data_IF_110917057112
#
_entry.id   IF_110917057112
#
_cell.length_a   1.000
_cell.length_b   1.000
_cell.length_c   1.000
_cell.angle_alpha   90.00
_cell.angle_beta   90.00
_cell.angle_gamma   90.00
#
_symmetry.space_group_name_H-M   'P 1'
#
loop_
_entity.id
_entity.type
_entity.pdbx_description
1 polymer ?
#
# COMPACT_ATOMS: atom_id res chain seq x y z
N UNK A 1 -22.51 -22.42 17.09
CA UNK A 1 -21.58 -21.89 16.68
C UNK A 1 -21.61 -22.33 15.13
N UNK A 2 -22.36 -22.66 14.57
CA UNK A 2 -22.23 -23.47 12.68
C UNK A 2 -23.59 -22.89 11.97
N UNK A 3 -23.73 -21.74 11.91
CA UNK A 3 -24.34 -20.53 11.05
C UNK A 3 -23.73 -19.93 10.47
N UNK A 4 -22.49 -19.42 10.24
CA UNK A 4 -21.40 -18.60 9.74
C UNK A 4 -20.87 -19.09 8.49
N UNK A 5 -20.77 -20.59 8.96
CA UNK A 5 -19.60 -20.75 7.92
C UNK A 5 -20.21 -21.77 6.89
N UNK A 6 -21.87 -21.88 7.13
CA UNK A 6 -23.14 -22.08 6.01
C UNK A 6 -22.78 -21.22 4.91
N UNK A 7 -23.10 -19.92 5.59
CA UNK A 7 -23.41 -18.68 4.73
C UNK A 7 -21.98 -18.39 3.58
N UNK A 8 -20.74 -18.17 4.20
CA UNK A 8 -19.66 -18.20 4.24
C UNK A 8 -19.65 -19.22 2.77
N UNK A 9 -20.00 -20.62 2.68
CA UNK A 9 -20.12 -21.23 1.63
C UNK A 9 -21.07 -21.18 0.71
N UNK A 10 -22.16 -20.28 0.97
CA UNK A 10 -22.76 -19.85 0.12
C UNK A 10 -22.59 -19.12 -1.02
N UNK A 11 -21.90 -17.68 -0.46
CA UNK A 11 -21.18 -17.04 -0.75
C UNK A 11 -20.05 -17.10 -1.89
N UNK A 12 -18.93 -18.10 -1.54
CA UNK A 12 -17.87 -18.74 -2.50
C UNK A 12 -18.90 -19.62 -3.77
N UNK A 13 -19.65 -20.45 -3.39
CA UNK A 13 -20.39 -20.87 -4.24
C UNK A 13 -20.96 -20.03 -5.41
N UNK A 14 -21.41 -18.70 -5.10
CA UNK A 14 -21.93 -17.69 -5.95
C UNK A 14 -21.02 -17.02 -6.85
N UNK A 15 -20.08 -16.96 -6.02
CA UNK A 15 -18.34 -16.19 -6.99
C UNK A 15 -18.47 -17.36 -7.92
N UNK A 16 -17.62 -18.88 -7.63
CA UNK A 16 -16.72 -19.32 -8.37
C UNK A 16 -18.17 -19.79 -9.86
N UNK A 17 -19.64 -19.40 -9.98
CA UNK A 17 -20.33 -19.86 -10.77
C UNK A 17 -20.14 -18.53 -11.52
N UNK A 18 -19.25 -18.85 -12.75
CA UNK A 18 -19.23 -17.57 -13.66
C UNK A 18 -20.23 -16.67 -14.32
N UNK A 19 -19.82 -15.41 -14.92
CA UNK A 19 -21.30 -14.73 -15.51
C UNK A 19 -22.74 -14.38 -15.18
N UNK A 20 -23.01 -13.78 -14.75
CA UNK A 20 -24.45 -13.60 -14.69
C UNK A 20 -24.30 -11.55 -14.17
N UNK A 21 -24.38 -10.78 -15.21
CA UNK A 21 -24.67 -9.43 -14.28
C UNK A 21 -24.90 -9.10 -13.10
N UNK A 22 -24.81 -7.99 -12.51
CA UNK A 22 -25.53 -8.10 -11.12
C UNK A 22 -27.05 -7.98 -11.61
N UNK A 23 -27.65 -8.34 -10.66
CA UNK A 23 -29.26 -8.32 -10.49
C UNK A 23 -29.43 -7.07 -9.90
N UNK A 24 -29.85 -5.92 -10.81
CA UNK A 24 -30.17 -4.86 -10.18
C UNK A 24 -31.78 -4.60 -9.43
N UNK A 25 -31.96 -4.28 -8.25
CA UNK A 25 -32.58 -3.88 -7.41
C UNK A 25 -32.65 -2.46 -7.62
N UNK A 26 -33.93 -2.13 -8.19
CA UNK A 26 -34.79 -0.82 -8.26
C UNK A 26 -35.32 -0.30 -7.42
N UNK A 27 -35.50 0.14 -6.55
CA UNK A 27 -36.57 0.90 -5.65
C UNK A 27 -37.64 1.55 -5.99
N UNK A 28 -39.00 1.11 -6.16
CA UNK A 28 -39.77 2.10 -6.42
C UNK A 28 -40.49 2.70 -5.22
N UNK A 29 -41.09 3.94 -5.50
CA UNK A 29 -41.56 4.97 -4.11
C UNK A 29 -43.04 4.04 -3.77
N UNK A 30 -42.50 3.75 -2.77
CA UNK A 30 -43.66 2.95 -2.27
C UNK A 30 -42.86 1.78 -1.10
N UNK A 31 -41.36 1.85 -1.56
CA UNK A 31 -40.90 0.83 -0.43
C UNK A 31 -40.92 -0.82 -0.61
N UNK A 32 -41.37 -0.99 -2.29
CA UNK A 32 -41.59 -2.61 -2.48
C UNK A 32 -40.16 -2.54 -3.56
N UNK A 33 -39.57 -3.71 -3.21
CA UNK A 33 -38.26 -4.27 -4.20
C UNK A 33 -38.84 -4.99 -5.74
N UNK A 34 -38.58 -4.03 -6.83
CA UNK A 34 -39.39 -5.06 -7.89
C UNK A 34 -38.18 -5.34 -8.77
N UNK A 35 -37.96 -6.90 -8.98
CA UNK A 35 -37.27 -8.07 -9.82
C UNK A 35 -37.35 -7.38 -11.21
N UNK A 36 -35.93 -6.90 -12.00
CA UNK A 36 -36.09 -6.75 -13.37
C UNK A 36 -35.38 -8.01 -14.18
N UNK A 37 -35.62 -9.02 -14.48
CA UNK A 37 -34.97 -10.11 -15.37
C UNK A 37 -34.34 -9.39 -16.92
N UNK A 38 -35.22 -8.34 -17.34
CA UNK A 38 -35.54 -8.57 -18.41
C UNK A 38 -36.57 -8.87 -19.57
N UNK A 39 -37.21 -10.17 -18.76
CA UNK A 39 -38.05 -10.93 -19.51
C UNK A 39 -39.64 -10.79 -18.47
N UNK A 40 -39.87 -9.53 -18.29
CA UNK A 40 -41.69 -9.65 -17.79
C UNK A 40 -41.70 -9.85 -15.92
N UNK A 41 -42.76 -9.62 -15.75
CA UNK A 41 -43.10 -9.46 -14.26
C UNK A 41 -43.60 -10.79 -13.52
N UNK A 42 -43.00 -11.45 -12.87
CA UNK A 42 -43.57 -12.40 -12.55
C UNK A 42 -44.84 -11.94 -11.30
N UNK A 43 -45.67 -13.29 -11.54
CA UNK A 43 -47.18 -13.12 -10.59
C UNK A 43 -46.79 -13.41 -9.11
N UNK A 44 -47.52 -12.57 -7.99
CA UNK A 44 -47.21 -12.35 -6.73
C UNK A 44 -46.91 -13.72 -5.91
N UNK A 45 -47.35 -14.89 -6.25
CA UNK A 45 -47.56 -15.80 -6.01
C UNK A 45 -46.34 -16.89 -5.87
N UNK A 46 -45.22 -16.45 -5.93
CA UNK A 46 -43.84 -17.54 -6.08
C UNK A 46 -42.93 -16.65 -5.17
N UNK A 47 -43.39 -15.92 -4.65
CA UNK A 47 -42.52 -15.05 -3.64
C UNK A 47 -42.00 -15.56 -2.20
N UNK A 48 -41.61 -16.17 -2.16
CA UNK A 48 -40.99 -17.46 -1.45
C UNK A 48 -40.30 -16.16 -0.23
N UNK A 49 -40.93 -15.89 1.11
CA UNK A 49 -40.20 -14.76 1.99
C UNK A 49 -39.21 -14.90 2.08
N UNK A 50 -38.26 -14.31 1.44
CA UNK A 50 -36.59 -14.47 1.51
C UNK A 50 -36.57 -13.85 2.75
N UNK A 51 -35.89 -14.56 4.56
CA UNK A 51 -36.03 -13.85 5.26
C UNK A 51 -35.56 -12.58 5.15
N UNK A 52 -35.62 -11.74 5.87
CA UNK A 52 -34.95 -10.22 5.96
C UNK A 52 -34.14 -10.65 7.12
N UNK A 53 -33.32 -10.96 7.23
CA UNK A 53 -32.19 -10.67 7.88
C UNK A 53 -31.76 -9.86 8.11
N UNK A 54 -32.11 -9.19 9.08
CA UNK A 54 -32.06 -7.81 9.45
C UNK A 54 -30.44 -7.74 9.87
N UNK A 55 -29.56 -7.22 9.17
CA UNK A 55 -28.20 -7.82 9.22
C UNK A 55 -27.81 -6.16 10.05
N UNK A 56 -27.34 -7.05 11.08
CA UNK A 56 -27.22 -6.64 12.66
C UNK A 56 -25.81 -5.42 12.16
N UNK A 57 -25.63 -4.10 12.86
CA UNK A 57 -24.47 -3.09 12.96
C UNK A 57 -23.00 -4.09 12.22
N UNK A 58 -22.98 -4.96 13.21
CA UNK A 58 -21.64 -5.73 12.75
C UNK A 58 -21.79 -6.62 11.59
N UNK A 59 -22.57 -7.39 11.21
CA UNK A 59 -22.71 -8.20 10.07
C UNK A 59 -22.74 -7.29 9.25
N UNK A 60 -22.92 -5.94 8.69
CA UNK A 60 -23.02 -5.00 7.51
C UNK A 60 -21.43 -4.62 7.46
N UNK A 61 -20.69 -4.65 8.75
CA UNK A 61 -19.32 -4.03 8.85
C UNK A 61 -18.51 -5.30 8.01
N UNK A 62 -18.45 -6.60 8.12
CA UNK A 62 -17.96 -7.69 8.40
C UNK A 62 -17.80 -7.74 6.78
N UNK A 63 -19.27 -7.84 5.98
CA UNK A 63 -19.76 -7.74 4.54
C UNK A 63 -18.87 -6.73 4.18
N UNK A 64 -19.06 -5.52 4.77
CA UNK A 64 -17.91 -4.52 3.54
C UNK A 64 -16.40 -4.91 4.03
N UNK A 65 -15.86 -5.34 4.74
CA UNK A 65 -14.72 -5.32 4.79
C UNK A 65 -13.89 -6.68 4.02
N UNK A 66 -14.74 -7.75 4.04
CA UNK A 66 -14.47 -9.18 3.12
C UNK A 66 -14.44 -8.90 1.72
N UNK A 67 -15.92 -7.15 1.09
CA UNK A 67 -16.16 -7.71 -0.31
C UNK A 67 -14.36 -6.48 -0.23
N UNK A 68 -14.28 -5.80 0.84
CA UNK A 68 -12.80 -4.38 0.18
C UNK A 68 -11.61 -6.09 0.39
N UNK A 69 -11.37 -6.91 1.24
CA UNK A 69 -10.49 -7.62 1.01
C UNK A 69 -10.30 -7.75 -0.36
N UNK A 70 -11.44 -9.00 -1.04
CA UNK A 70 -11.70 -9.21 -2.20
C UNK A 70 -11.52 -8.21 -3.61
N UNK A 71 -12.02 -7.08 -3.61
CA UNK A 71 -11.07 -5.75 -4.44
C UNK A 71 -9.67 -5.33 -4.46
N UNK A 72 -9.14 -5.71 -2.84
CA UNK A 72 -7.94 -5.27 -3.05
C UNK A 72 -7.17 -6.75 -3.60
N UNK A 73 -6.97 -7.81 -3.12
CA UNK A 73 -6.53 -9.13 -3.77
C UNK A 73 -6.86 -8.92 -5.28
N UNK A 74 -7.49 -8.08 -6.04
CA UNK A 74 -7.93 -8.07 -7.36
C UNK A 74 -7.36 -7.04 -7.83
N UNK A 75 -6.83 -5.78 -7.16
CA UNK A 75 -6.61 -4.56 -8.07
C UNK A 75 -5.64 -4.06 -7.33
N UNK A 76 -5.03 -4.69 -6.20
CA UNK A 76 -3.92 -4.20 -4.95
C UNK A 76 -4.73 -3.35 -4.26
N UNK A 77 -5.49 -2.72 -4.36
CA UNK A 77 -5.70 -1.55 -2.88
C UNK A 77 -7.49 -0.85 -3.59
N UNK A 78 -7.88 -0.52 -2.54
CA UNK A 78 -9.58 -0.40 -3.04
C UNK A 78 -9.55 1.57 -2.96
N UNK A 79 -9.58 1.83 -3.43
CA UNK A 79 -10.26 3.40 -3.46
C UNK A 79 -12.02 3.95 -2.94
N UNK A 80 -11.76 4.78 -1.94
CA UNK A 80 -13.14 5.09 -1.17
C UNK A 80 -12.80 6.66 -0.86
N UNK A 81 -14.22 7.82 -0.48
CA UNK A 81 -14.34 8.68 -0.12
C UNK A 81 -14.28 8.44 1.59
N UNK A 82 -13.78 9.43 2.38
CA UNK A 82 -14.18 9.42 3.50
C UNK A 82 -15.41 9.32 4.39
N UNK A 83 -16.05 10.27 3.41
CA UNK A 83 -17.89 9.80 3.69
C UNK A 83 -18.11 8.47 3.21
N UNK A 84 -17.56 8.03 2.40
CA UNK A 84 -18.30 6.58 2.50
C UNK A 84 -17.53 5.30 3.18
N UNK A 85 -16.34 5.20 3.79
CA UNK A 85 -16.05 4.34 5.23
C UNK A 85 -16.85 4.75 6.50
N UNK A 86 -17.00 6.32 6.78
CA UNK A 86 -17.81 6.56 7.76
C UNK A 86 -19.73 5.79 7.47
N UNK A 87 -19.68 5.88 6.43
CA UNK A 87 -21.18 5.53 6.34
C UNK A 87 -21.27 4.31 6.15
N UNK A 88 -19.96 3.42 5.42
CA UNK A 88 -20.15 1.63 5.98
C UNK A 88 -19.91 1.62 7.54
N UNK A 89 -19.24 2.25 8.12
CA UNK A 89 -19.22 1.80 10.21
C UNK A 89 -20.55 2.55 10.42
N UNK A 90 -21.36 2.66 9.56
CA UNK A 90 -22.71 3.72 10.64
C UNK A 90 -22.55 4.58 11.51
N UNK A 91 -21.34 5.62 11.02
CA UNK A 91 -21.02 6.28 11.69
C UNK A 91 -21.83 7.78 11.15
N UNK A 92 -22.58 8.74 11.69
CA UNK A 92 -22.61 10.05 11.41
C UNK A 92 -21.89 10.95 11.56
N UNK A 93 -20.71 11.04 12.98
CA UNK A 93 -19.81 12.11 13.41
C UNK A 93 -18.52 11.70 13.81
N UNK A 94 -17.53 12.60 13.12
CA UNK A 94 -16.25 12.13 13.42
C UNK A 94 -15.85 12.01 14.89
N UNK A 95 -15.49 11.57 15.53
CA UNK A 95 -14.76 11.57 17.16
C UNK A 95 -13.73 10.86 17.18
N UNK A 96 -12.88 11.38 18.51
CA UNK A 96 -11.88 10.79 18.48
C UNK A 96 -11.94 9.25 18.58
N UNK A 97 -13.20 8.90 19.30
CA UNK A 97 -13.62 7.29 19.78
C UNK A 97 -13.37 6.55 18.48
N UNK A 98 -14.62 7.28 17.29
CA UNK A 98 -14.89 6.79 16.27
C UNK A 98 -13.58 6.28 15.20
N UNK A 99 -12.98 7.34 15.61
CA UNK A 99 -11.41 7.63 14.70
C UNK A 99 -10.63 5.72 15.00
N UNK A 100 -10.75 6.01 16.42
CA UNK A 100 -9.86 4.69 17.03
C UNK A 100 -10.68 3.75 16.69
N UNK A 101 -12.20 3.40 16.28
CA UNK A 101 -12.91 2.57 16.45
C UNK A 101 -12.53 2.12 14.63
N UNK A 102 -13.02 2.76 13.65
CA UNK A 102 -12.27 2.49 12.18
C UNK A 102 -11.05 1.94 12.22
N UNK A 103 -9.87 2.71 13.02
CA UNK A 103 -8.62 2.48 12.35
C UNK A 103 -8.09 0.89 12.89
N UNK A 104 -8.88 0.65 14.28
CA UNK A 104 -8.52 -0.49 14.98
C UNK A 104 -9.79 -1.93 14.23
N UNK A 105 -10.78 -1.38 13.81
CA UNK A 105 -11.18 -2.45 12.93
C UNK A 105 -10.49 -2.63 11.45
N UNK A 106 -10.10 -1.40 10.83
CA UNK A 106 -9.50 -1.70 9.81
C UNK A 106 -8.00 -2.80 10.16
N UNK A 107 -7.41 -2.22 11.25
CA UNK A 107 -6.00 -2.85 10.95
C UNK A 107 -6.25 -4.20 11.40
N UNK A 108 -7.33 -4.24 12.45
CA UNK A 108 -7.43 -5.89 12.37
C UNK A 108 -7.18 -6.83 11.91
N UNK A 109 -8.45 -6.71 10.72
CA UNK A 109 -8.48 -7.19 9.52
C UNK A 109 -7.24 -7.08 8.43
N UNK A 110 -6.01 -6.93 8.69
CA UNK A 110 -4.58 -6.12 7.70
C UNK A 110 -4.91 -5.01 6.88
N UNK A 111 -5.88 -4.05 6.97
CA UNK A 111 -5.93 -3.02 6.17
C UNK A 111 -5.62 -2.01 6.92
N UNK A 112 -5.09 -0.81 5.93
CA UNK A 112 -4.35 0.47 6.23
C UNK A 112 -5.05 1.12 5.53
N UNK A 113 -4.69 3.02 5.38
CA UNK A 113 -5.32 3.82 5.16
C UNK A 113 -4.38 4.75 4.62
N UNK A 114 -4.46 5.77 3.21
CA UNK A 114 -3.51 6.15 2.51
C UNK A 114 -4.46 7.47 1.72
N UNK A 115 -4.39 8.93 2.38
CA UNK A 115 -3.59 9.28 4.01
C UNK A 115 -4.18 8.57 4.73
N UNK A 116 -3.78 8.51 5.93
CA UNK A 116 -3.65 8.19 7.25
C UNK A 116 -5.52 8.87 7.72
N UNK A 117 -6.10 7.52 8.28
CA UNK A 117 -7.72 8.19 8.75
C UNK A 117 -8.08 9.41 9.42
N UNK A 118 -8.11 10.27 9.59
CA UNK A 118 -7.58 11.35 10.58
C UNK A 118 -8.93 12.17 10.50
N UNK A 119 -8.65 13.13 12.03
CA UNK A 119 -9.64 14.10 11.86
C UNK A 119 -9.43 15.26 11.02
N UNK A 120 -8.45 15.55 10.23
CA UNK A 120 -7.77 16.66 9.35
C UNK A 120 -8.48 16.11 7.92
N UNK A 121 -8.66 15.17 7.36
CA UNK A 121 -8.73 15.06 6.29
C UNK A 121 -10.39 15.33 6.15
N UNK A 122 -10.70 15.99 4.79
CA UNK A 122 -11.98 16.59 4.54
C UNK A 122 -12.98 15.43 4.02
N UNK A 123 -13.86 15.30 4.36
CA UNK A 123 -15.28 14.24 4.21
C UNK A 123 -15.13 13.95 2.57
N UNK A 124 -15.12 14.84 1.74
CA UNK A 124 -15.26 14.56 0.71
C UNK A 124 -14.20 13.90 -0.07
N UNK A 125 -12.90 13.69 0.95
CA UNK A 125 -11.18 13.27 0.50
C UNK A 125 -11.44 12.29 0.00
N UNK A 126 -10.26 11.33 -0.89
CA UNK A 126 -10.12 10.24 -1.18
C UNK A 126 -8.99 9.51 -0.42
N UNK A 127 -9.50 7.87 -0.07
CA UNK A 127 -8.52 7.48 0.37
C UNK A 127 -8.64 6.42 0.06
N UNK A 128 -7.43 5.91 -0.33
CA UNK A 128 -6.65 4.47 -0.54
C UNK A 128 -6.42 3.32 0.65
N UNK A 129 -6.94 1.78 0.55
CA UNK A 129 -6.68 0.90 1.31
C UNK A 129 -6.73 -0.08 0.82
N UNK A 130 -4.98 -0.18 0.99
CA UNK A 130 -4.27 -1.17 0.79
C UNK A 130 -4.21 -2.79 1.90
N UNK A 131 -3.78 -3.83 1.51
CA UNK A 131 -3.53 -4.49 2.54
C UNK A 131 -2.07 -4.49 3.16
N UNK A 132 -1.06 -3.34 3.14
CA UNK A 132 -0.27 -3.20 3.40
C UNK A 132 -0.12 -1.94 4.49
N UNK A 133 0.66 -1.56 5.62
CA UNK A 133 0.76 -0.61 6.26
C UNK A 133 1.66 0.28 5.26
N UNK A 134 0.68 1.36 4.80
CA UNK A 134 1.08 2.55 4.12
C UNK A 134 1.18 3.75 5.38
N UNK A 135 3.04 3.57 5.55
CA UNK A 135 3.23 5.22 6.22
C UNK A 135 3.48 6.18 5.79
N UNK A 136 3.05 7.25 6.55
CA UNK A 136 3.49 8.97 5.66
C UNK A 136 3.69 9.62 7.14
N UNK A 137 5.32 9.59 7.70
CA UNK A 137 5.12 10.28 8.97
C UNK A 137 5.23 11.40 8.99
N UNK A 138 5.43 11.87 8.08
CA UNK A 138 5.81 13.79 7.73
C UNK A 138 4.80 13.93 6.47
N UNK A 139 4.84 15.15 6.25
CA UNK A 139 5.10 16.04 4.80
C UNK A 139 5.62 15.80 3.82
N UNK A 140 5.05 15.75 2.64
CA UNK A 140 5.77 15.39 1.53
C UNK A 140 6.60 16.84 0.87
N UNK A 141 7.45 16.55 0.35
CA UNK A 141 7.71 17.46 -0.69
C UNK A 141 6.86 17.63 -2.07
N UNK A 142 6.75 18.86 -2.74
CA UNK A 142 6.13 19.02 -3.61
C UNK A 142 6.80 17.97 -4.92
N UNK A 143 8.41 18.56 -5.29
CA UNK A 143 9.19 17.68 -6.00
C UNK A 143 10.28 17.07 -5.42
N UNK A 144 11.04 16.14 -6.43
CA UNK A 144 11.49 15.26 -5.74
C UNK A 144 13.16 16.19 -5.53
N UNK A 145 13.09 17.20 -6.51
CA UNK A 145 14.43 18.35 -6.64
C UNK A 145 14.64 19.09 -5.63
N UNK A 146 13.53 19.59 -4.77
CA UNK A 146 12.92 20.36 -3.61
C UNK A 146 13.71 19.47 -2.36
N UNK A 147 12.93 18.25 -2.35
CA UNK A 147 13.76 17.50 -0.97
C UNK A 147 15.22 17.11 -1.23
N UNK A 148 16.18 16.86 -2.42
CA UNK A 148 17.51 16.62 -2.59
C UNK A 148 18.22 18.44 -2.32
N UNK A 149 17.30 19.16 -2.50
CA UNK A 149 18.16 20.61 -2.29
C UNK A 149 18.11 20.84 -0.73
N UNK A 150 16.65 20.45 0.09
CA UNK A 150 16.57 20.69 1.63
C UNK A 150 17.71 19.76 1.85
N UNK A 151 17.95 18.51 1.57
CA UNK A 151 18.61 17.07 2.25
C UNK A 151 20.18 17.85 1.95
N UNK A 152 20.96 18.27 1.22
CA UNK A 152 21.85 19.05 0.90
C UNK A 152 22.56 20.34 1.34
N UNK A 153 21.82 20.94 1.62
CA UNK A 153 21.53 22.64 2.02
C UNK A 153 21.79 22.27 4.10
N UNK A 154 21.03 21.82 4.32
CA UNK A 154 20.68 21.16 5.56
C UNK A 154 21.99 20.15 5.66
N UNK A 155 22.61 19.33 5.21
CA UNK A 155 23.61 18.74 5.62
C UNK A 155 22.78 17.02 6.07
N UNK A 156 21.48 17.08 5.38
CA UNK A 156 21.30 15.98 6.45
C UNK A 156 21.65 14.73 5.71
N UNK A 157 22.30 14.12 5.37
CA UNK A 157 22.97 12.97 4.85
C UNK A 157 23.86 12.54 6.18
N UNK A 158 24.75 13.60 7.02
CA UNK A 158 25.30 13.19 8.52
C UNK A 158 24.84 12.44 9.41
N UNK A 159 22.89 12.43 8.64
CA UNK A 159 22.13 11.50 10.09
C UNK A 159 22.17 10.03 9.34
N UNK A 160 22.53 9.73 8.21
CA UNK A 160 22.82 8.27 7.77
C UNK A 160 24.29 8.06 7.58
N UNK A 161 24.53 8.41 8.40
CA UNK A 161 26.56 8.31 8.64
C UNK A 161 27.12 8.47 7.56
N UNK A 162 26.73 9.79 6.49
CA UNK A 162 27.29 9.60 5.60
C UNK A 162 28.68 11.16 5.81
N UNK A 163 29.50 11.27 5.70
CA UNK A 163 30.58 12.45 5.76
C UNK A 163 30.17 13.64 4.77
N UNK A 164 29.91 13.41 3.57
CA UNK A 164 30.08 14.01 2.26
C UNK A 164 29.45 13.43 1.50
N UNK A 165 28.76 14.58 0.44
CA UNK A 165 28.19 13.87 -0.41
C UNK A 165 28.59 14.70 -1.90
N UNK A 166 28.69 13.79 -3.15
CA UNK A 166 28.66 14.51 -4.32
C UNK A 166 27.59 14.07 -5.24
N UNK A 167 26.78 15.74 -5.70
CA UNK A 167 25.39 15.21 -5.98
C UNK A 167 25.66 15.01 -7.70
N UNK A 168 24.57 14.19 -8.05
CA UNK A 168 24.72 13.91 -9.27
C UNK A 168 25.57 13.35 -9.67
N UNK A 169 26.34 12.69 -9.52
CA UNK A 169 27.62 12.05 -9.88
C UNK A 169 27.21 11.05 -11.20
N UNK A 170 28.06 11.11 -11.78
CA UNK A 170 28.04 10.39 -13.28
C UNK A 170 28.84 9.11 -12.89
N UNK A 171 28.82 7.79 -12.98
CA UNK A 171 29.76 6.75 -12.84
C UNK A 171 30.44 6.48 -14.44
N UNK A 172 31.73 6.23 -14.29
CA UNK A 172 32.44 6.14 -15.19
C UNK A 172 31.37 5.18 -16.49
N UNK A 173 31.89 5.39 -17.81
CA UNK A 173 31.08 5.02 -18.96
C UNK A 173 30.06 4.36 -18.73
N UNK A 174 28.99 5.78 -18.18
CA UNK A 174 27.66 5.51 -18.27
C UNK A 174 26.96 6.80 -18.22
N UNK A 175 25.58 6.90 -18.74
CA UNK A 175 24.85 8.03 -18.61
C UNK A 175 24.03 8.84 -17.26
N UNK A 176 23.91 7.33 -16.75
CA UNK A 176 23.26 7.35 -15.37
C UNK A 176 23.94 8.57 -14.44
N UNK A 177 23.21 8.81 -13.69
CA UNK A 177 23.35 10.11 -12.89
C UNK A 177 22.40 9.55 -11.38
N UNK A 178 23.46 9.35 -10.60
CA UNK A 178 23.14 9.50 -8.90
C UNK A 178 22.66 10.71 -8.51
N UNK A 179 21.59 10.43 -7.08
CA UNK A 179 21.09 11.71 -6.66
C UNK A 179 22.04 12.42 -6.04
N UNK A 180 23.17 11.12 -5.02
CA UNK A 180 24.15 11.78 -4.55
C UNK A 180 24.45 10.54 -4.14
N UNK A 181 26.37 10.39 -4.76
CA UNK A 181 27.28 9.67 -3.86
C UNK A 181 27.93 10.23 -2.80
N UNK A 182 27.65 9.41 -1.51
CA UNK A 182 28.38 9.86 -0.48
C UNK A 182 29.64 8.78 0.03
N UNK A 183 30.43 9.72 0.34
CA UNK A 183 31.33 9.27 1.36
C UNK A 183 31.20 9.07 2.78
N UNK A 184 31.70 7.62 3.29
CA UNK A 184 31.54 7.35 4.38
C UNK A 184 32.74 6.84 5.39
N UNK A 185 32.69 6.71 6.43
CA UNK A 185 34.02 6.56 7.06
C UNK A 185 34.71 5.21 6.88
N UNK A 186 35.84 4.94 6.74
CA UNK A 186 36.62 3.20 6.57
C UNK A 186 36.58 3.39 5.16
N UNK A 187 37.02 3.90 3.89
CA UNK A 187 36.68 3.58 2.68
C UNK A 187 35.35 2.85 2.02
N UNK A 188 34.29 3.40 3.02
CA UNK A 188 32.88 3.11 2.38
C UNK A 188 32.63 3.97 1.87
N UNK A 189 31.74 3.99 0.35
CA UNK A 189 31.01 4.66 -0.17
C UNK A 189 29.41 4.45 0.08
N UNK A 190 28.09 5.45 -0.11
CA UNK A 190 27.33 4.64 -0.08
C UNK A 190 26.66 5.69 -1.33
N UNK A 191 25.47 4.88 -1.95
CA UNK A 191 24.21 5.25 -3.01
C UNK A 191 23.39 6.01 -1.63
N UNK A 192 22.90 7.14 -2.24
CA UNK A 192 22.18 7.77 -1.45
C UNK A 192 20.65 8.24 -2.56
N UNK A 193 19.98 7.31 -2.84
CA UNK A 193 18.74 7.78 -3.71
C UNK A 193 17.35 8.55 -2.63
N UNK A 194 16.62 9.47 -3.10
CA UNK A 194 15.87 10.13 -2.67
C UNK A 194 14.18 10.36 -3.56
N UNK A 195 13.33 9.84 -3.14
CA UNK A 195 11.69 9.90 -3.65
C UNK A 195 11.24 10.61 -2.65
N UNK A 196 10.45 11.55 -2.82
CA UNK A 196 9.21 12.66 -2.29
C UNK A 196 7.91 12.01 -1.91
N UNK A 197 7.91 10.68 -3.00
CA UNK A 197 6.81 9.78 -2.19
C UNK A 197 7.24 8.43 -2.21
N UNK A 198 6.47 7.48 -2.61
CA UNK A 198 7.05 5.79 -2.54
C UNK A 198 8.09 5.81 -3.82
N UNK A 199 8.82 5.09 -3.75
CA UNK A 199 9.74 4.44 -4.73
C UNK A 199 9.46 3.94 -5.96
N UNK A 200 8.61 2.77 -5.28
CA UNK A 200 8.25 1.40 -5.94
C UNK A 200 9.53 0.59 -6.65
N UNK A 201 9.48 -0.41 -7.33
CA UNK A 201 10.65 -0.99 -7.94
C UNK A 201 11.52 -0.43 -8.53
N UNK A 202 11.13 0.60 -9.16
CA UNK A 202 12.37 1.68 -10.70
C UNK A 202 13.24 2.01 -9.29
N UNK A 203 13.08 2.56 -7.99
CA UNK A 203 14.03 3.26 -6.89
C UNK A 203 14.71 2.34 -6.55
N UNK A 204 14.34 0.94 -6.04
CA UNK A 204 14.53 -0.29 -5.79
C UNK A 204 16.02 -0.80 -6.68
N UNK A 205 15.41 -1.00 -7.73
CA UNK A 205 16.70 -1.38 -8.99
C UNK A 205 17.36 -0.16 -9.36
N UNK A 206 17.28 1.07 -9.13
CA UNK A 206 17.91 2.25 -9.16
C UNK A 206 19.11 2.43 -8.27
N UNK A 207 18.84 1.77 -7.20
CA UNK A 207 20.15 1.96 -6.04
C UNK A 207 20.87 0.89 -6.39
N UNK A 208 20.05 -0.17 -6.84
CA UNK A 208 21.22 -1.97 -7.29
C UNK A 208 21.90 -1.53 -8.38
N UNK A 209 21.24 -0.90 -9.15
CA UNK A 209 22.27 -0.41 -10.78
C UNK A 209 23.21 0.58 -10.29
N UNK A 210 22.96 1.49 -9.40
CA UNK A 210 23.94 2.37 -8.92
C UNK A 210 25.62 1.67 -8.02
N UNK A 211 24.89 1.06 -7.40
CA UNK A 211 25.60 0.31 -6.57
C UNK A 211 26.48 -0.69 -7.29
N UNK A 212 25.91 -1.60 -8.28
CA UNK A 212 26.70 -2.21 -9.43
C UNK A 212 28.09 -1.47 -10.16
N UNK A 213 27.29 -0.19 -10.52
CA UNK A 213 28.28 0.97 -11.17
C UNK A 213 29.49 1.61 -10.26
N UNK A 214 29.16 2.16 -9.14
CA UNK A 214 29.91 2.06 -8.38
C UNK A 214 31.15 0.93 -7.78
N UNK A 215 30.69 0.14 -7.77
CA UNK A 215 31.20 -0.63 -7.34
C UNK A 215 32.32 -1.40 -8.36
N UNK A 216 32.43 -0.99 -9.68
CA UNK A 216 33.05 -1.31 -10.82
C UNK A 216 33.99 -0.11 -10.81
N UNK A 217 33.77 1.24 -10.56
CA UNK A 217 34.20 2.52 -10.38
C UNK A 217 35.60 2.59 -9.26
N UNK A 218 35.19 2.06 -8.06
CA UNK A 218 35.92 1.62 -7.15
C UNK A 218 35.75 -0.07 -6.36
N UNK A 219 36.45 -0.74 -7.12
CA UNK A 219 36.08 -1.49 -6.34
C UNK A 219 37.00 -2.39 -5.14
N UNK A 220 37.73 -1.66 -4.89
CA UNK A 220 38.06 -1.81 -3.30
C UNK A 220 37.13 -1.65 -2.21
N UNK A 221 35.99 -0.27 -2.16
CA UNK A 221 34.96 0.19 -1.54
C UNK A 221 34.02 -0.43 -1.49
N UNK A 222 33.61 -0.49 -0.55
CA UNK A 222 32.17 -1.01 0.10
C UNK A 222 31.38 -0.39 0.01
N UNK A 223 30.06 -0.61 -1.06
CA UNK A 223 29.25 0.31 -0.76
C UNK A 223 27.64 -0.26 -0.76
N UNK A 224 27.43 1.05 0.24
CA UNK A 224 25.98 1.33 0.46
C UNK A 224 24.91 1.44 -0.04
N UNK A 225 24.16 1.04 -0.07
CA UNK A 225 22.58 1.05 -0.65
C UNK A 225 20.86 1.97 0.13
N UNK A 226 21.08 2.92 0.02
CA UNK A 226 20.22 3.70 1.01
C UNK A 226 19.51 4.41 0.24
N UNK A 227 18.10 4.16 0.43
CA UNK A 227 16.78 4.83 -0.58
C UNK A 227 16.41 4.87 1.03
N UNK A 228 16.05 6.57 0.93
CA UNK A 228 14.98 7.05 1.73
C UNK A 228 13.66 7.67 0.73
N UNK A 229 12.74 7.19 1.12
CA UNK A 229 11.13 7.44 0.44
C UNK A 229 10.34 8.48 1.91
N UNK A 230 9.34 9.21 1.13
CA UNK A 230 8.36 9.82 1.94
C UNK A 230 7.04 9.38 1.91
N UNK A 231 6.90 7.87 1.79
CA UNK A 231 5.67 7.08 1.90
C UNK A 231 6.24 5.64 1.99
N UNK A 232 6.17 4.51 2.88
CA UNK A 232 6.17 3.53 3.05
C UNK A 232 4.97 2.64 1.94
N UNK A 233 5.24 2.43 0.65
CA UNK A 233 4.61 1.55 -0.15
C UNK A 233 4.48 0.29 -0.49
N UNK A 234 3.86 -0.34 -0.69
CA UNK A 234 3.75 -1.85 -1.10
C UNK A 234 4.52 -2.30 -2.09
N UNK A 235 4.77 -1.90 -3.06
CA UNK A 235 5.70 -2.15 -4.14
C UNK A 235 7.25 -1.56 -4.14
N UNK A 236 7.31 -1.04 -3.21
CA UNK A 236 8.77 -0.19 -2.65
C UNK A 236 9.08 -2.31 -1.89
N UNK A 237 8.50 -2.39 -0.91
CA UNK A 237 8.86 -3.54 0.06
C UNK A 237 8.81 -4.37 -0.35
N UNK A 238 7.77 -4.87 -1.53
CA UNK A 238 7.75 -6.41 -2.65
C UNK A 238 8.77 -6.68 -3.43
N UNK A 239 9.53 -5.14 -3.46
CA UNK A 239 11.04 -5.34 -4.27
C UNK A 239 12.22 -5.17 -3.20
N UNK A 240 12.02 -4.78 -2.48
CA UNK A 240 13.14 -5.21 -1.47
C UNK A 240 13.22 -6.63 -0.87
N UNK A 241 11.77 -7.34 -0.94
CA UNK A 241 11.63 -8.36 -0.14
C UNK A 241 11.58 -9.42 -1.67
N UNK A 242 11.68 -9.15 -2.86
CA UNK A 242 12.06 -10.02 -3.52
C UNK A 242 13.40 -10.26 -4.21
N UNK A 243 14.79 -9.23 -3.38
CA UNK A 243 15.92 -9.42 -3.75
C UNK A 243 16.30 -10.94 -2.81
N UNK A 244 17.52 -10.89 -2.89
CA UNK A 244 18.66 -12.30 -2.36
C UNK A 244 18.79 -11.82 -0.96
N UNK A 245 18.93 -12.87 -0.10
CA UNK A 245 18.82 -12.68 1.25
C UNK A 245 20.37 -11.42 2.00
N UNK A 246 21.45 -12.15 0.98
CA UNK A 246 22.55 -11.35 1.11
C UNK A 246 22.30 -9.10 0.56
N UNK A 247 21.58 -9.59 -0.37
CA UNK A 247 21.30 -7.90 -0.66
C UNK A 247 20.52 -7.11 0.12
N UNK A 248 19.13 -7.70 0.20
CA UNK A 248 18.30 -6.96 1.17
C UNK A 248 19.33 -7.01 2.89
N UNK A 249 19.84 -7.71 3.39
CA UNK A 249 20.47 -7.57 4.64
C UNK A 249 21.49 -6.06 4.44
N UNK A 250 22.06 -5.74 3.12
CA UNK A 250 22.88 -4.95 2.61
C UNK A 250 22.20 -3.63 2.50
N UNK A 251 21.05 -3.74 2.31
CA UNK A 251 19.95 -2.54 1.70
C UNK A 251 19.54 -1.60 2.95
N UNK A 252 19.52 -0.78 2.82
CA UNK A 252 18.90 0.52 3.82
C UNK A 252 17.85 1.28 2.95
N UNK A 253 16.85 0.84 4.12
CA UNK A 253 15.14 1.66 3.41
C UNK A 253 15.28 2.61 4.62
N UNK A 254 14.74 3.73 4.50
CA UNK A 254 14.28 5.03 5.48
C UNK A 254 13.14 5.92 4.81
N UNK A 255 12.11 5.83 5.73
CA UNK A 255 11.23 7.15 5.38
C UNK A 255 11.69 8.26 6.47
N UNK A 256 11.53 9.67 5.23
CA UNK A 256 11.52 10.74 6.10
C UNK A 256 10.09 11.28 6.70
N UNK A 257 10.71 11.94 7.60
CA UNK A 257 9.45 13.13 8.24
C UNK A 257 10.19 14.60 8.09
N UNK A 258 9.00 14.92 7.05
CA UNK A 258 9.20 16.48 7.24
C UNK A 258 8.04 17.18 7.79
N UNK A 259 8.57 18.21 8.84
CA UNK A 259 7.81 18.81 9.87
C UNK A 259 7.94 20.61 8.90
N UNK A 260 6.96 20.51 8.26
CA UNK A 260 6.87 22.13 7.45
C UNK A 260 6.85 23.39 8.20
N UNK A 261 6.37 22.97 9.69
CA UNK A 261 5.93 24.50 10.71
C UNK A 261 7.21 24.94 11.42
N UNK A 262 8.16 23.64 11.47
CA UNK A 262 10.07 23.73 12.00
C UNK A 262 10.79 23.53 11.05
N UNK A 263 10.49 23.63 9.68
CA UNK A 263 11.08 23.12 8.34
C UNK A 263 12.50 22.06 9.17
N UNK A 264 11.97 20.78 9.64
CA UNK A 264 12.49 20.32 10.13
C UNK A 264 12.81 18.79 9.47
N UNK A 265 13.52 17.87 9.23
CA UNK A 265 13.59 16.41 8.79
C UNK A 265 14.29 15.83 9.58
N UNK A 266 13.93 14.06 9.64
CA UNK A 266 14.02 13.44 10.45
C UNK A 266 14.03 11.92 9.48
N UNK A 267 14.92 10.98 9.63
CA UNK A 267 14.80 9.39 9.33
C UNK A 267 14.94 8.51 10.24
N UNK A 268 13.48 7.54 9.50
CA UNK A 268 13.25 6.77 10.27
C UNK A 268 13.68 5.41 9.49
N UNK A 269 14.53 4.26 10.10
CA UNK A 269 14.59 3.36 9.43
C UNK A 269 13.28 2.63 9.39
N UNK A 270 13.26 1.74 8.67
CA UNK A 270 12.10 0.93 7.83
C UNK A 270 12.86 -0.51 8.67
N UNK A 271 12.31 -1.00 8.99
CA UNK A 271 12.75 -2.74 9.43
C UNK A 271 11.98 -3.47 8.54
N UNK A 272 12.98 -3.93 7.47
CA UNK A 272 12.78 -5.09 6.70
C UNK A 272 12.28 -6.24 7.17
N UNK A 273 10.81 -6.47 7.71
CA UNK A 273 10.70 -7.50 8.27
C UNK A 273 10.73 -9.14 6.87
N UNK A 274 11.18 -10.06 7.14
CA UNK A 274 11.32 -11.45 6.66
C UNK A 274 9.90 -11.40 6.91
N UNK A 275 9.06 -11.06 5.95
CA UNK A 275 7.79 -11.78 5.63
C UNK A 275 8.04 -13.04 5.33
N UNK A 276 7.45 -14.35 6.29
CA UNK A 276 7.62 -15.49 5.40
C UNK A 276 6.57 -15.53 4.41
N UNK A 277 6.53 -15.23 3.39
CA UNK A 277 5.72 -14.87 1.94
C UNK A 277 5.89 -16.19 1.44
N UNK A 278 6.27 -17.28 2.08
CA UNK A 278 5.86 -18.63 1.89
C UNK A 278 4.44 -18.68 1.84
N UNK A 279 3.36 -18.04 0.98
CA UNK A 279 2.24 -18.60 0.56
C UNK A 279 2.72 -19.13 -1.24
N UNK A 280 2.61 -20.60 -0.81
CA UNK A 280 3.17 -21.33 -2.14
C UNK A 280 1.78 -20.74 -3.15
N UNK A 281 2.74 -20.16 -4.24
CA UNK A 281 1.60 -20.20 -5.55
C UNK A 281 2.48 -22.02 -6.39
N UNK A 282 1.53 -22.40 -5.26
CA UNK A 282 1.14 -24.04 -5.92
C UNK A 282 0.29 -23.62 -7.13
N UNK A 283 0.79 -22.78 -8.29
CA UNK A 283 -0.45 -22.56 -9.42
C UNK A 283 0.54 -23.60 -10.45
N UNK A 284 0.34 -25.18 -10.12
CA UNK A 284 0.30 -26.60 -11.17
C UNK A 284 0.39 -25.51 -12.56
N UNK A 285 1.82 -25.62 -13.00
CA UNK A 285 1.79 -25.27 -14.62
C UNK A 285 1.05 -26.41 -14.75
N UNK A 286 0.26 -26.89 -15.95
CA UNK A 286 -0.22 -27.93 -16.65
C UNK A 286 1.06 -28.26 -17.77
N UNK A 287 1.95 -29.11 -17.59
CA UNK A 287 2.88 -28.92 -18.73
C UNK A 287 2.07 -30.16 -19.66
N UNK A 288 1.44 -29.90 -20.56
CA UNK A 288 1.28 -30.45 -22.24
C UNK A 288 1.25 -29.50 -23.21
N UNK A 289 2.85 -29.60 -23.19
CA UNK A 289 3.79 -30.03 -24.31
C UNK A 289 4.38 -31.19 -24.57
N UNK A 290 3.77 -32.46 -24.99
CA UNK A 290 4.50 -33.49 -25.72
C UNK A 290 3.95 -33.44 -26.61
N UNK A 291 4.79 -34.09 -27.09
CA UNK A 291 5.01 -34.68 -28.56
C UNK A 291 4.10 -34.30 -29.89
#
# INVERSE_FOLDING_TARGET
MSSNTHLLKQIKSAIDQRYTMPKVLKLSNGGIWVYFDGNGTLPENQITPTLQTRHTKESRIELFLETLKLEIEKFGQKTLKVSTLMERFSIGKRSSKNLITIKEKLASEGLYTQPEYSNELRIGSTLRIPTYPVRQPGELFAKEKDLEDFVAKNELYTKLNISSVERQHRPKGTKDKLDFKGNCENEQIAVLELKNRGGGKSAVEQVLRYAGLLKREFPNCNVRMILVTGIQNRETELAINGMQPEQRKSFEWYLYKYHKDIDSLEFERVEISVADSLHKCELRCPVHCLK
#
